data_IF_680460007563
#
_entry.id   IF_680460007563
#
_cell.length_a   1.000
_cell.length_b   1.000
_cell.length_c   1.000
_cell.angle_alpha   90.00
_cell.angle_beta   90.00
_cell.angle_gamma   90.00
#
_symmetry.space_group_name_H-M   'P 1'
#
loop_
_entity.id
_entity.type
_entity.pdbx_description
1 polymer ?
#
# COMPACT_ATOMS: atom_id res chain seq x y z
N UNK A 1 12.46 1.40 -11.85
CA UNK A 1 12.60 2.32 -11.18
C UNK A 1 12.79 3.48 -12.30
N UNK A 2 11.59 3.90 -13.16
CA UNK A 2 11.52 5.46 -13.87
C UNK A 2 10.86 6.35 -13.20
N UNK A 3 10.26 6.73 -12.45
CA UNK A 3 10.20 8.07 -11.39
C UNK A 3 11.56 8.49 -10.90
N UNK A 4 11.24 9.49 -10.05
CA UNK A 4 11.95 10.27 -9.05
C UNK A 4 11.72 10.27 -7.43
N UNK A 5 10.51 9.51 -7.61
CA UNK A 5 9.89 9.48 -6.19
C UNK A 5 10.63 8.42 -5.06
N UNK A 6 9.70 8.64 -3.69
CA UNK A 6 10.13 7.80 -2.77
C UNK A 6 9.42 6.41 -2.56
N UNK A 7 9.76 5.70 -2.50
CA UNK A 7 9.14 4.56 -2.46
C UNK A 7 9.70 3.04 -2.02
N UNK A 8 9.59 1.82 -2.29
CA UNK A 8 9.96 0.59 -2.35
C UNK A 8 9.10 -0.56 -2.90
N UNK A 9 9.71 -1.93 -2.99
CA UNK A 9 8.80 -2.82 -3.82
C UNK A 9 7.49 -3.19 -3.03
N UNK A 10 7.84 -3.15 -1.34
CA UNK A 10 6.73 -3.44 -1.02
C UNK A 10 5.74 -2.32 -0.52
N UNK A 11 5.88 -1.27 -0.52
CA UNK A 11 4.59 0.14 -0.93
C UNK A 11 4.33 -0.13 -2.35
N UNK A 12 4.85 -0.11 -3.33
CA UNK A 12 4.03 -0.55 -4.77
C UNK A 12 3.56 -1.64 -5.08
N UNK A 13 3.93 -2.95 -3.58
CA UNK A 13 2.61 -3.84 -3.98
C UNK A 13 1.74 -3.64 -3.71
N UNK A 14 1.11 -2.71 -2.42
CA UNK A 14 0.30 -2.50 -1.24
C UNK A 14 -0.33 -1.49 -1.85
N UNK A 15 0.38 -0.90 -2.64
CA UNK A 15 -0.34 0.51 -2.93
C UNK A 15 -1.21 -0.35 -5.27
N UNK A 16 -0.57 -1.13 -5.38
CA UNK A 16 -1.24 -1.66 -6.38
C UNK A 16 -2.47 -2.78 -6.09
N UNK A 17 -2.34 -3.34 -5.18
CA UNK A 17 -3.79 -4.05 -4.59
C UNK A 17 -4.55 -3.01 -4.11
N UNK A 18 -4.46 -1.81 -3.09
CA UNK A 18 -5.10 -0.81 -3.03
C UNK A 18 -6.06 -0.30 -4.32
N UNK A 19 -5.34 -0.25 -5.77
CA UNK A 19 -5.64 0.28 -6.94
C UNK A 19 -6.78 -0.67 -7.55
N UNK A 20 -6.00 -2.34 -7.44
CA UNK A 20 -7.23 -3.37 -7.80
C UNK A 20 -8.03 -3.30 -7.50
N UNK A 21 -8.47 -3.43 -5.83
CA UNK A 21 -9.39 -3.29 -5.00
C UNK A 21 -10.37 -2.17 -5.17
N UNK A 22 -10.27 -1.19 -5.54
CA UNK A 22 -10.84 0.07 -6.03
C UNK A 22 -11.67 -0.28 -7.69
N UNK A 23 -10.69 -0.49 -8.61
CA UNK A 23 -11.50 -1.28 -9.63
C UNK A 23 -12.22 -2.41 -9.94
N UNK A 24 -12.33 -3.58 -9.13
CA UNK A 24 -12.60 -4.87 -9.25
C UNK A 24 -14.18 -4.67 -8.95
N UNK A 25 -14.84 -3.82 -8.70
CA UNK A 25 -15.85 -3.54 -7.99
C UNK A 25 -16.95 -2.71 -9.36
N UNK A 26 -17.17 -2.89 -10.74
CA UNK A 26 -17.64 -1.89 -11.77
C UNK A 26 -18.44 -1.20 -11.64
N UNK A 27 -17.87 0.38 -11.00
CA UNK A 27 -18.40 1.56 -10.66
C UNK A 27 -18.25 1.60 -9.38
N UNK A 28 -17.06 1.38 -8.86
CA UNK A 28 -16.40 1.81 -7.31
C UNK A 28 -17.19 1.53 -5.94
N UNK A 29 -18.14 0.42 -6.18
CA UNK A 29 -19.04 -0.13 -4.99
C UNK A 29 -17.93 -1.61 -5.08
N UNK A 30 -17.57 -1.52 -3.56
CA UNK A 30 -16.98 -3.15 -3.01
C UNK A 30 -18.16 -4.18 -3.24
N UNK A 31 -17.75 -5.10 -3.57
CA UNK A 31 -18.81 -6.43 -3.59
C UNK A 31 -19.30 -6.30 -1.80
N UNK A 32 -20.97 -6.07 -1.84
CA UNK A 32 -21.80 -6.41 -0.59
C UNK A 32 -21.64 -7.20 -0.04
N UNK A 33 -20.64 -7.62 1.11
CA UNK A 33 -20.67 -8.41 2.00
C UNK A 33 -18.77 -8.67 2.39
N UNK A 34 -17.40 -8.35 1.58
CA UNK A 34 -16.59 -8.80 1.59
C UNK A 34 -15.42 -7.29 1.27
N UNK A 35 -14.81 -7.97 2.90
CA UNK A 35 -13.73 -6.70 3.03
C UNK A 35 -12.53 -7.72 2.99
N UNK A 36 -11.45 -6.46 2.75
CA UNK A 36 -10.46 -7.30 2.29
C UNK A 36 -9.07 -6.28 3.24
N UNK A 37 -7.59 -6.70 3.80
CA UNK A 37 -6.51 -5.97 4.35
C UNK A 37 -5.39 -7.33 3.56
N UNK A 38 -4.75 -6.15 3.35
CA UNK A 38 -3.74 -6.49 2.39
C UNK A 38 -1.70 -5.53 3.36
N UNK A 39 -0.93 -6.17 3.57
CA UNK A 39 0.06 -6.10 3.88
C UNK A 39 1.51 -6.25 3.11
N UNK A 40 2.43 -5.49 3.43
CA UNK A 40 3.67 -5.91 2.42
C UNK A 40 4.63 -5.60 3.34
N UNK A 41 5.75 -6.46 3.68
CA UNK A 41 6.63 -5.56 4.89
C UNK A 41 7.75 -6.78 4.66
N UNK A 42 9.00 -5.61 4.38
CA UNK A 42 10.48 -5.95 3.95
C UNK A 42 10.85 -6.52 5.57
N UNK A 43 11.50 -7.71 5.68
CA UNK A 43 12.03 -8.10 7.30
C UNK A 43 12.85 -7.49 7.79
N UNK A 44 13.88 -7.01 6.80
CA UNK A 44 15.07 -5.86 7.17
C UNK A 44 14.64 -4.59 8.19
N UNK A 45 13.37 -4.54 7.92
CA UNK A 45 12.70 -3.24 8.39
C UNK A 45 12.65 -2.00 7.14
N UNK A 46 13.05 -1.95 6.15
CA UNK A 46 13.14 -1.11 5.03
C UNK A 46 12.83 -1.65 3.91
N UNK A 47 12.12 -0.43 3.47
CA UNK A 47 11.76 -0.63 1.74
C UNK A 47 12.10 0.43 0.74
N UNK A 48 13.29 -0.47 -0.15
CA UNK A 48 13.95 0.90 -0.77
C UNK A 48 14.55 2.00 -0.15
N UNK A 49 13.75 3.04 -0.69
CA UNK A 49 14.64 4.60 -0.19
C UNK A 49 13.56 4.88 0.88
N UNK A 50 12.69 4.52 1.22
CA UNK A 50 11.37 5.09 2.17
C UNK A 50 11.79 5.17 3.54
N UNK A 51 12.63 4.26 4.23
CA UNK A 51 12.90 4.08 5.69
C UNK A 51 11.95 4.05 5.99
N UNK A 52 10.35 3.19 5.57
CA UNK A 52 9.85 2.30 6.68
C UNK A 52 9.94 0.98 5.90
N UNK A 53 9.05 0.00 6.84
CA UNK A 53 9.20 -1.52 6.40
C UNK A 53 8.19 -1.80 4.98
N UNK A 54 7.18 -0.99 4.88
CA UNK A 54 6.01 -1.57 3.84
C UNK A 54 5.14 -0.55 4.59
N UNK A 55 4.02 -1.26 3.80
CA UNK A 55 2.77 -0.27 4.04
C UNK A 55 1.53 -1.35 4.19
N UNK A 56 0.38 -0.87 4.09
CA UNK A 56 -0.74 -1.46 4.84
C UNK A 56 -1.86 -1.19 4.11
N UNK A 57 -2.57 -1.28 3.20
CA UNK A 57 -4.27 -1.08 2.52
C UNK A 57 -5.10 -2.06 3.30
N UNK A 58 -6.86 -1.35 3.20
CA UNK A 58 -8.00 -1.79 3.68
C UNK A 58 -8.59 -1.64 2.39
N UNK A 59 -10.16 -2.08 2.62
CA UNK A 59 -11.23 -1.41 1.88
C UNK A 59 -11.25 0.11 2.26
N UNK A 60 -10.93 0.48 3.19
CA UNK A 60 -11.22 1.93 3.49
C UNK A 60 -10.50 3.06 2.79
N UNK A 61 -9.05 2.19 2.16
CA UNK A 61 -8.06 3.27 1.78
C UNK A 61 -7.70 4.33 0.83
N UNK A 62 -8.92 3.76 0.00
CA UNK A 62 -9.50 4.55 -0.97
C UNK A 62 -10.25 6.12 -0.30
N UNK A 63 -11.52 5.72 0.30
CA UNK A 63 -12.31 6.70 0.94
C UNK A 63 -11.52 7.64 1.29
N UNK A 64 -10.37 7.00 2.23
CA UNK A 64 -9.23 7.94 2.81
C UNK A 64 -8.59 8.74 1.89
N UNK A 65 -8.25 8.39 1.20
CA UNK A 65 -6.99 8.99 0.00
C UNK A 65 -7.68 10.00 -0.65
N UNK A 66 -8.66 9.52 -1.29
CA UNK A 66 -10.22 10.75 -1.53
C UNK A 66 -10.19 11.74 -0.60
N UNK A 67 -10.63 11.63 0.48
CA UNK A 67 -11.08 12.27 1.74
C UNK A 67 -9.47 13.48 1.99
N UNK A 68 -8.57 12.85 1.65
CA UNK A 68 -7.41 13.87 1.99
C UNK A 68 -6.79 14.08 0.84
N UNK A 69 -7.34 14.41 -0.14
CA UNK A 69 -7.09 15.06 -1.54
C UNK A 69 -6.11 14.33 -2.24
N UNK A 70 -6.02 13.06 -2.08
CA UNK A 70 -4.50 12.54 -2.92
C UNK A 70 -4.80 11.96 -4.34
N UNK A 71 -3.98 12.14 -5.23
CA UNK A 71 -4.45 11.38 -6.74
C UNK A 71 -4.51 10.36 -7.32
N UNK A 72 -4.55 9.89 -8.10
CA UNK A 72 -5.07 8.46 -8.40
C UNK A 72 -4.01 7.19 -7.62
N UNK A 73 -3.83 6.45 -7.79
CA UNK A 73 -2.55 5.15 -7.16
C UNK A 73 -2.05 5.20 -8.24
N UNK A 74 -2.39 5.13 -9.13
CA UNK A 74 -1.38 4.73 -11.06
C UNK A 74 -0.62 6.02 -10.97
N UNK A 75 -0.98 7.41 -10.50
CA UNK A 75 -0.26 8.69 -10.55
C UNK A 75 1.13 8.49 -9.72
N UNK A 76 0.90 7.65 -8.36
CA UNK A 76 1.88 7.31 -7.45
C UNK A 76 3.04 6.36 -7.55
N UNK A 77 2.01 5.17 -8.70
CA UNK A 77 3.03 4.25 -9.43
C UNK A 77 3.69 4.51 -10.38
N UNK A 78 3.06 5.38 -11.33
CA UNK A 78 3.94 6.05 -12.51
C UNK A 78 5.78 7.19 -11.87
N UNK A 79 5.68 7.74 -11.37
CA UNK A 79 6.07 8.48 -10.34
C UNK A 79 7.52 7.33 -9.46
N UNK A 80 6.97 6.05 -9.49
CA UNK A 80 7.56 5.30 -8.31
C UNK A 80 7.80 5.97 -6.23
N UNK A 81 6.72 6.76 -5.94
CA UNK A 81 6.56 7.39 -5.27
C UNK A 81 5.49 7.13 -4.34
N UNK A 82 5.17 5.91 -3.97
CA UNK A 82 4.18 5.14 -2.99
C UNK A 82 4.45 5.48 -1.63
N UNK A 83 5.60 6.13 -1.11
CA UNK A 83 5.61 6.58 0.42
C UNK A 83 4.72 7.93 0.73
N UNK A 84 4.61 8.86 -0.62
CA UNK A 84 3.86 9.93 -0.52
C UNK A 84 2.51 9.61 -0.53
N UNK A 85 1.56 8.45 -1.36
CA UNK A 85 0.27 7.97 -1.24
C UNK A 85 0.25 7.98 -0.07
N UNK A 86 0.80 6.88 1.37
CA UNK A 86 0.47 6.06 2.47
C UNK A 86 1.03 7.20 3.07
N UNK A 87 2.05 7.93 3.56
CA UNK A 87 2.33 8.39 4.57
C UNK A 87 0.89 9.95 4.66
N UNK A 88 0.01 10.52 4.12
CA UNK A 88 -0.80 11.06 4.79
C UNK A 88 -2.29 10.26 5.26
N UNK A 89 -1.78 8.49 4.38
CA UNK A 89 -3.10 7.91 5.70
C UNK A 89 -2.74 6.95 6.72
N UNK A 90 -1.18 7.40 7.36
CA UNK A 90 -0.83 6.98 8.41
C UNK A 90 -0.59 5.22 7.95
N UNK A 91 -1.31 4.58 6.93
CA UNK A 91 -0.52 3.45 6.42
C UNK A 91 0.72 2.57 6.13
N UNK A 92 1.38 3.29 6.44
CA UNK A 92 2.87 3.09 6.57
C UNK A 92 3.36 2.31 7.61
N UNK A 93 4.21 0.90 7.69
CA UNK A 93 4.95 -0.26 8.66
C UNK A 93 5.71 0.65 9.29
N UNK A 94 6.39 1.19 10.14
CA UNK A 94 7.51 1.50 10.43
C UNK A 94 8.20 0.80 11.38
N UNK A 95 9.29 -0.16 11.27
CA UNK A 95 9.91 -1.24 12.12
C UNK A 95 11.26 -0.31 12.65
N UNK A 96 11.71 0.62 11.52
CA UNK A 96 13.34 0.39 11.70
C UNK A 96 14.07 -1.00 11.46
N UNK A 97 15.51 -0.59 11.23
CA UNK A 97 16.43 -1.89 11.12
C UNK A 97 16.28 -3.02 12.23
N UNK A 98 15.32 -3.61 11.52
CA UNK A 98 15.43 -5.13 12.76
C UNK A 98 16.65 -6.04 12.89
N UNK A 99 17.80 -5.91 11.95
CA UNK A 99 19.14 -6.84 12.22
C UNK A 99 18.61 -8.24 11.99
N UNK A 100 17.77 -8.64 11.05
CA UNK A 100 17.79 -9.63 10.03
C UNK A 100 17.00 -9.39 9.24
N UNK A 101 17.11 -10.40 7.72
CA UNK A 101 16.51 -10.27 6.38
C UNK A 101 16.54 -12.02 5.97
N UNK A 102 15.02 -12.00 5.81
CA UNK A 102 14.66 -13.64 5.22
C UNK A 102 13.50 -13.08 4.22
N UNK A 103 13.51 -12.03 3.27
CA UNK A 103 13.09 -11.47 2.30
C UNK A 103 11.44 -10.33 2.88
N UNK A 104 10.55 -10.68 2.13
CA UNK A 104 9.58 -9.68 2.02
C UNK A 104 8.45 -10.78 2.94
N UNK A 105 7.70 -10.20 3.68
CA UNK A 105 6.64 -10.37 4.17
C UNK A 105 5.18 -10.25 3.67
N UNK A 106 4.13 -10.89 3.22
CA UNK A 106 2.91 -10.84 2.15
C UNK A 106 1.86 -11.09 3.38
N UNK A 107 1.15 -10.54 3.43
CA UNK A 107 -0.25 -10.89 4.57
C UNK A 107 -1.74 -10.28 3.57
N UNK A 108 -2.26 -11.09 2.98
CA UNK A 108 -3.67 -10.91 2.45
C UNK A 108 -4.76 -11.83 3.45
N UNK A 109 -5.46 -10.50 3.83
CA UNK A 109 -7.22 -10.96 4.88
C UNK A 109 -8.35 -11.14 4.16
N UNK A 110 -8.97 -12.09 4.09
CA UNK A 110 -10.32 -11.69 3.09
C UNK A 110 -11.32 -12.05 4.00
N UNK A 111 -12.39 -11.45 4.18
CA UNK A 111 -13.43 -11.50 5.33
C UNK A 111 -14.55 -11.07 4.49
N UNK A 112 -15.73 -12.63 5.04
CA UNK A 112 -17.03 -12.71 3.94
C UNK A 112 -17.90 -12.66 4.79
N UNK A 113 -19.09 -11.84 5.07
CA UNK A 113 -20.05 -11.47 6.08
C UNK A 113 -21.43 -12.46 5.68
#
# INVERSE_FOLDING_TARGET
MTGTGIGGRNLEFVLSIAEALANDGGGGRPATGISMAAASIGTDGIDGSSGVAGAMADSSTMARAALAGLAAPADYLAANNSFAFFAPLDDLVRLGRTHTNVGDLQVIVIHEA
#
